data_IF_237492607102
#
_entry.id   IF_237492607102
#
_cell.length_a   1.000
_cell.length_b   1.000
_cell.length_c   1.000
_cell.angle_alpha   90.00
_cell.angle_beta   90.00
_cell.angle_gamma   90.00
#
_symmetry.space_group_name_H-M   'P 1'
#
loop_
_entity.id
_entity.type
_entity.pdbx_description
1 polymer ?
#
# COMPACT_ATOMS: atom_id res chain seq x y z
N UNK A 1 26.35 1.96 -11.06
CA UNK A 1 27.18 2.87 -10.52
C UNK A 1 27.07 4.11 -10.60
N UNK A 2 26.65 4.90 -11.40
CA UNK A 2 26.63 6.54 -12.00
C UNK A 2 25.34 6.96 -10.55
N UNK A 3 24.29 5.95 -10.40
CA UNK A 3 23.23 6.35 -10.04
C UNK A 3 23.64 6.41 -8.42
N UNK A 4 24.37 5.56 -8.07
CA UNK A 4 24.68 5.34 -6.62
C UNK A 4 25.42 6.04 -5.67
N UNK A 5 25.76 7.14 -6.89
CA UNK A 5 26.95 8.00 -6.46
C UNK A 5 26.42 9.18 -6.40
N UNK A 6 24.91 9.30 -7.34
CA UNK A 6 24.23 10.57 -7.28
C UNK A 6 23.31 10.28 -5.90
N UNK A 7 23.13 9.78 -5.39
CA UNK A 7 22.36 9.01 -4.36
C UNK A 7 23.03 9.67 -2.90
N UNK A 8 24.46 9.45 -3.02
CA UNK A 8 25.08 9.62 -1.34
C UNK A 8 25.86 11.48 -1.73
N UNK A 9 25.18 12.18 -2.75
CA UNK A 9 26.11 13.72 -3.09
C UNK A 9 25.31 14.73 -2.34
N UNK A 10 23.92 14.88 -2.51
CA UNK A 10 23.44 15.90 -1.67
C UNK A 10 21.67 15.19 -1.08
N UNK A 11 21.14 16.09 -0.20
CA UNK A 11 19.86 16.06 0.26
C UNK A 11 18.53 15.46 -0.43
N UNK A 12 19.16 15.84 -2.19
CA UNK A 12 18.10 15.35 -3.40
C UNK A 12 18.11 13.90 -3.48
N UNK A 13 19.18 13.27 -3.26
CA UNK A 13 19.56 11.48 -3.88
C UNK A 13 17.57 10.90 -3.01
N UNK A 14 17.52 10.98 -1.95
CA UNK A 14 16.09 10.79 -1.32
C UNK A 14 14.88 11.13 -2.45
N UNK A 15 14.60 12.30 -2.78
CA UNK A 15 13.72 12.73 -3.93
C UNK A 15 14.01 12.06 -5.52
N UNK A 16 15.05 12.00 -5.58
CA UNK A 16 15.41 11.39 -7.00
C UNK A 16 15.12 9.67 -7.14
N UNK A 17 15.26 9.10 -6.27
CA UNK A 17 15.37 7.88 -5.63
C UNK A 17 13.52 7.60 -6.01
N UNK A 18 12.73 8.35 -4.98
CA UNK A 18 11.51 8.33 -5.27
C UNK A 18 10.64 8.96 -6.85
N UNK A 19 11.46 9.84 -7.02
CA UNK A 19 11.20 10.19 -8.52
C UNK A 19 11.38 8.99 -9.47
N UNK A 20 12.40 8.11 -9.61
CA UNK A 20 12.77 7.22 -10.49
C UNK A 20 12.02 5.92 -10.23
N UNK A 21 11.57 5.76 -9.00
CA UNK A 21 10.30 4.70 -8.63
C UNK A 21 8.96 5.45 -9.50
N UNK A 22 8.86 6.78 -9.80
CA UNK A 22 7.27 6.93 -9.79
C UNK A 22 7.53 6.89 -11.42
N UNK A 23 8.46 6.86 -11.80
CA UNK A 23 9.09 7.30 -13.68
C UNK A 23 8.66 5.99 -13.96
N UNK A 24 9.32 4.94 -13.47
CA UNK A 24 9.42 3.61 -13.73
C UNK A 24 7.65 2.78 -13.79
N UNK A 25 6.75 3.45 -12.38
CA UNK A 25 5.56 3.13 -12.88
C UNK A 25 4.65 3.83 -14.22
N UNK A 26 5.16 5.07 -13.93
CA UNK A 26 4.90 5.53 -15.70
C UNK A 26 4.75 5.15 -16.60
N UNK A 27 6.41 4.69 -17.32
CA UNK A 27 6.45 3.45 -17.94
C UNK A 27 6.61 2.17 -17.91
N UNK A 28 5.56 1.61 -17.11
CA UNK A 28 5.05 0.39 -17.20
C UNK A 28 3.56 0.81 -17.76
N UNK A 29 2.71 1.42 -17.54
CA UNK A 29 1.60 2.16 -17.66
C UNK A 29 1.73 2.67 -19.08
N UNK A 30 2.46 3.51 -19.42
CA UNK A 30 2.55 3.63 -20.76
C UNK A 30 3.02 3.22 -21.54
N UNK A 31 3.48 1.63 -21.32
CA UNK A 31 3.17 0.53 -22.39
C UNK A 31 2.34 -0.13 -22.87
N UNK A 32 1.68 0.20 -21.68
CA UNK A 32 -0.10 -0.34 -22.36
C UNK A 32 -0.46 0.08 -23.43
N UNK A 33 -0.30 1.90 -22.93
CA UNK A 33 -0.73 2.89 -23.50
C UNK A 33 -0.52 2.76 -25.57
N UNK A 34 0.46 2.21 -25.18
CA UNK A 34 1.93 2.15 -26.55
C UNK A 34 0.83 1.33 -27.69
N UNK A 35 0.76 0.14 -27.20
CA UNK A 35 0.26 -0.69 -27.55
C UNK A 35 -1.21 -0.89 -28.07
N UNK A 36 -2.09 -0.26 -27.65
CA UNK A 36 -3.34 0.05 -27.63
C UNK A 36 -3.05 1.38 -29.02
N UNK A 37 -2.49 2.30 -29.04
CA UNK A 37 -2.11 3.55 -29.81
C UNK A 37 -1.70 2.82 -31.32
N UNK A 38 -0.71 2.13 -31.39
CA UNK A 38 -0.53 1.19 -32.32
C UNK A 38 -1.97 0.59 -33.10
N UNK A 39 -2.48 -0.68 -32.25
CA UNK A 39 -3.74 -1.19 -32.97
C UNK A 39 -4.58 0.47 -33.39
N UNK A 40 -4.72 1.20 -33.04
CA UNK A 40 -5.98 2.35 -33.51
C UNK A 40 -5.11 3.01 -34.47
N UNK A 41 -3.68 2.94 -34.81
CA UNK A 41 -3.18 3.94 -35.62
C UNK A 41 -3.36 2.97 -36.97
N UNK A 42 -3.10 1.66 -36.71
CA UNK A 42 -3.48 0.73 -37.79
C UNK A 42 -4.31 0.60 -38.45
N UNK A 43 -5.81 0.55 -38.08
CA UNK A 43 -6.95 0.25 -37.90
C UNK A 43 -7.09 2.01 -38.70
N UNK A 44 -6.91 2.80 -38.31
CA UNK A 44 -7.12 4.46 -38.61
C UNK A 44 -6.19 4.64 -40.41
N UNK A 45 -5.03 3.59 -40.42
CA UNK A 45 -4.04 3.33 -41.50
C UNK A 45 -5.16 3.02 -42.68
N UNK A 46 -5.72 1.53 -42.37
CA UNK A 46 -6.20 1.14 -43.51
C UNK A 46 -7.90 1.89 -43.60
N UNK A 47 -8.61 2.63 -42.78
CA UNK A 47 -9.45 3.22 -42.78
C UNK A 47 -9.48 4.41 -43.63
N UNK A 48 -8.67 5.38 -43.65
CA UNK A 48 -8.95 6.63 -43.86
C UNK A 48 -7.49 7.04 -44.69
N UNK A 49 -6.95 5.95 -45.55
CA UNK A 49 -5.52 5.62 -46.43
C UNK A 49 -5.62 7.08 -47.92
N UNK A 50 -6.87 7.50 -48.04
CA UNK A 50 -6.96 8.92 -48.81
C UNK A 50 -6.32 10.00 -47.99
N UNK A 51 -6.21 10.10 -47.00
CA UNK A 51 -5.53 11.57 -45.80
C UNK A 51 -4.25 11.25 -46.12
N UNK A 52 -3.19 12.48 -46.36
CA UNK A 52 -2.00 12.45 -46.48
C UNK A 52 -1.52 12.48 -45.04
N UNK A 53 -1.80 12.13 -44.11
CA UNK A 53 -1.66 12.02 -42.15
C UNK A 53 -1.85 10.40 -42.21
N UNK A 54 -2.29 9.39 -43.23
CA UNK A 54 -2.68 8.19 -43.14
C UNK A 54 -2.52 7.58 -44.16
N UNK A 55 -1.19 8.28 -44.63
CA UNK A 55 -0.73 7.46 -46.13
C UNK A 55 0.61 6.95 -45.59
N UNK A 56 1.38 6.44 -44.43
CA UNK A 56 1.76 5.73 -43.84
C UNK A 56 1.62 5.34 -42.66
N UNK A 57 2.56 4.13 -41.87
CA UNK A 57 2.06 3.82 -40.90
C UNK A 57 2.54 4.72 -39.82
N UNK A 58 3.69 5.33 -39.93
CA UNK A 58 4.49 6.14 -38.96
C UNK A 58 3.64 7.57 -38.94
N UNK A 59 3.09 7.88 -40.02
CA UNK A 59 2.45 9.48 -39.57
C UNK A 59 1.17 9.32 -39.45
N UNK A 60 1.15 7.92 -39.53
CA UNK A 60 -0.71 7.16 -38.82
C UNK A 60 -0.68 7.31 -37.25
N UNK A 61 0.57 6.97 -36.95
CA UNK A 61 0.94 6.95 -35.55
C UNK A 61 0.79 8.03 -34.65
N UNK A 62 1.98 9.03 -35.12
CA UNK A 62 1.91 10.40 -34.78
C UNK A 62 0.29 11.19 -34.81
N UNK A 63 -0.35 10.92 -35.83
CA UNK A 63 -1.73 11.21 -35.89
C UNK A 63 -2.54 10.78 -34.99
N UNK A 64 -2.28 9.38 -34.77
CA UNK A 64 -3.36 9.06 -33.75
C UNK A 64 -3.10 9.52 -32.31
N UNK A 65 -1.73 9.82 -32.13
CA UNK A 65 -1.13 10.80 -30.42
C UNK A 65 -1.40 12.08 -30.65
N UNK A 66 -1.48 12.47 -31.60
CA UNK A 66 -2.04 14.29 -31.48
C UNK A 66 -4.02 13.72 -31.26
N UNK A 67 -4.43 12.86 -32.26
CA UNK A 67 -5.82 12.96 -31.97
C UNK A 67 -6.18 12.80 -30.47
N UNK A 68 -5.39 11.68 -29.83
CA UNK A 68 -5.40 11.60 -28.17
C UNK A 68 -5.49 12.73 -27.16
N UNK A 69 -4.73 13.65 -27.79
CA UNK A 69 -4.34 14.49 -26.81
C UNK A 69 -5.12 15.53 -27.41
N UNK A 70 -6.45 15.77 -28.40
CA UNK A 70 -7.66 16.50 -28.58
C UNK A 70 -7.08 17.41 -29.65
N UNK A 71 -5.76 17.49 -30.52
CA UNK A 71 -5.57 18.15 -31.63
C UNK A 71 -6.11 17.37 -33.05
N UNK A 72 -7.33 18.06 -33.39
CA UNK A 72 -8.00 17.61 -34.31
C UNK A 72 -8.16 19.04 -35.33
N UNK A 73 -6.89 19.11 -36.27
CA UNK A 73 -6.60 20.26 -37.19
C UNK A 73 -7.75 19.47 -38.83
N UNK A 74 -8.40 19.84 -38.47
CA UNK A 74 -9.93 19.70 -39.25
C UNK A 74 -9.53 20.44 -40.69
N UNK A 75 -9.25 22.30 -40.33
CA UNK A 75 -8.88 23.05 -41.65
C UNK A 75 -7.78 22.06 -43.34
N UNK A 76 -7.00 21.72 -42.26
CA UNK A 76 -5.91 21.05 -43.22
C UNK A 76 -6.69 19.84 -43.55
N UNK A 77 -7.20 19.11 -43.19
CA UNK A 77 -7.65 17.88 -43.62
C UNK A 77 -8.82 18.77 -45.10
N UNK A 78 -9.55 19.49 -44.69
CA UNK A 78 -10.82 20.11 -45.07
C UNK A 78 -9.78 20.75 -46.73
N UNK A 79 -9.20 21.03 -46.71
CA UNK A 79 -7.96 21.92 -47.37
C UNK A 79 -7.81 21.04 -48.54
N UNK A 80 -6.95 19.70 -48.14
CA UNK A 80 -6.72 18.64 -48.91
C UNK A 80 -7.27 18.04 -49.59
N UNK A 81 -8.64 17.99 -48.94
CA UNK A 81 -9.27 16.89 -49.50
C UNK A 81 -10.54 17.85 -50.74
N UNK A 82 -10.71 19.25 -50.92
CA UNK A 82 -10.96 20.25 -51.90
C UNK A 82 -10.03 20.23 -52.62
N UNK A 83 -8.23 20.28 -52.75
CA UNK A 83 -7.53 20.39 -53.97
C UNK A 83 -7.47 19.33 -54.20
N UNK A 84 -7.41 17.95 -53.54
CA UNK A 84 -8.07 16.91 -54.10
C UNK A 84 -8.95 15.90 -55.16
N UNK A 85 -10.01 17.24 -55.56
CA UNK A 85 -11.32 16.95 -55.96
C UNK A 85 -12.16 15.69 -55.78
N UNK A 86 -11.57 15.46 -54.46
CA UNK A 86 -12.75 14.23 -53.30
C UNK A 86 -13.67 14.30 -52.42
N UNK A 87 -14.38 15.54 -52.64
CA UNK A 87 -14.89 16.44 -52.27
C UNK A 87 -15.87 15.71 -51.36
N UNK A 88 -16.48 14.84 -52.47
CA UNK A 88 -18.04 14.08 -52.52
C UNK A 88 -18.11 13.59 -51.33
N UNK A 89 -16.78 12.77 -50.84
CA UNK A 89 -16.11 11.72 -49.48
C UNK A 89 -15.54 12.59 -48.31
N UNK A 90 -15.40 13.56 -48.89
CA UNK A 90 -14.83 14.47 -47.26
C UNK A 90 -16.02 14.54 -46.36
N UNK A 91 -17.05 14.61 -46.75
CA UNK A 91 -18.35 14.56 -45.02
C UNK A 91 -18.47 13.49 -44.42
N UNK A 92 -17.92 12.30 -45.54
CA UNK A 92 -18.25 11.03 -44.78
C UNK A 92 -16.87 10.60 -44.11
N UNK A 93 -15.70 11.52 -44.46
CA UNK A 93 -14.49 10.72 -43.82
C UNK A 93 -14.16 11.70 -42.73
N UNK A 94 -14.93 13.24 -42.87
CA UNK A 94 -14.80 13.90 -41.58
C UNK A 94 -15.30 13.26 -40.21
N UNK A 95 -17.07 12.35 -41.07
CA UNK A 95 -18.01 11.80 -39.36
C UNK A 95 -16.90 10.64 -39.32
N UNK A 96 -16.32 9.90 -39.92
CA UNK A 96 -15.41 8.59 -39.58
C UNK A 96 -14.28 8.82 -38.51
N UNK A 97 -13.62 10.45 -38.98
CA UNK A 97 -12.49 10.84 -38.27
C UNK A 97 -13.01 11.15 -36.67
N UNK A 98 -14.14 11.88 -37.01
CA UNK A 98 -14.54 12.36 -35.49
C UNK A 98 -15.55 11.19 -34.59
N UNK A 99 -15.90 9.93 -35.35
CA UNK A 99 -16.04 8.61 -34.57
C UNK A 99 -15.07 8.30 -34.25
N UNK A 100 -14.22 7.69 -34.77
CA UNK A 100 -12.82 7.03 -34.12
C UNK A 100 -12.37 8.48 -33.07
N UNK A 101 -11.82 9.11 -33.47
CA UNK A 101 -11.61 10.60 -32.12
C UNK A 101 -12.06 10.18 -31.22
N UNK A 102 -13.72 9.74 -30.75
CA UNK A 102 -13.97 9.86 -29.76
C UNK A 102 -13.80 8.72 -29.44
N UNK A 103 -13.98 7.50 -30.25
CA UNK A 103 -13.49 6.08 -29.69
C UNK A 103 -12.04 5.81 -28.90
N UNK A 104 -11.19 6.29 -29.63
CA UNK A 104 -9.84 6.63 -29.36
C UNK A 104 -9.89 7.43 -27.68
N UNK A 105 -10.36 8.48 -27.78
CA UNK A 105 -10.28 9.10 -25.96
C UNK A 105 -10.65 8.69 -25.64
N UNK A 106 -12.49 8.02 -25.43
CA UNK A 106 -12.87 7.29 -24.83
C UNK A 106 -12.29 6.25 -24.15
N UNK A 107 -11.59 5.57 -24.75
CA UNK A 107 -11.15 4.16 -24.79
C UNK A 107 -9.65 4.26 -23.53
N UNK A 108 -8.80 5.56 -24.26
CA UNK A 108 -7.82 5.71 -23.59
C UNK A 108 -8.22 6.40 -22.44
N UNK A 109 -8.97 7.00 -22.00
CA UNK A 109 -9.58 7.60 -20.90
C UNK A 109 -9.86 6.50 -19.76
N UNK A 110 -10.50 5.66 -20.49
CA UNK A 110 -10.71 4.10 -19.88
C UNK A 110 -10.00 3.41 -19.29
N UNK A 111 -9.10 3.44 -20.15
CA UNK A 111 -7.31 2.90 -19.82
C UNK A 111 -6.81 3.34 -18.46
N UNK A 112 -6.96 4.97 -18.86
CA UNK A 112 -6.03 5.57 -17.28
C UNK A 112 -6.80 4.98 -16.38
N UNK A 113 -8.45 5.37 -16.51
CA UNK A 113 -8.99 5.07 -15.23
C UNK A 113 -9.08 3.87 -14.70
N UNK A 114 -8.88 3.02 -15.49
CA UNK A 114 -8.51 1.31 -15.29
C UNK A 114 -7.27 1.24 -14.67
N UNK A 115 -6.22 2.18 -15.30
CA UNK A 115 -4.84 1.71 -14.33
C UNK A 115 -4.96 2.36 -13.70
N UNK A 116 -5.18 3.70 -12.96
CA UNK A 116 -5.22 4.27 -12.03
C UNK A 116 -6.20 3.98 -11.12
N UNK A 117 -7.31 3.25 -10.72
CA UNK A 117 -8.02 2.25 -9.90
C UNK A 117 -7.00 1.38 -9.76
N UNK A 118 -6.74 0.61 -10.73
CA UNK A 118 -5.87 -0.78 -10.28
C UNK A 118 -5.16 -0.24 -9.22
N UNK A 119 -4.02 0.72 -9.88
CA UNK A 119 -2.66 1.27 -9.28
C UNK A 119 -3.12 2.22 -7.82
N UNK A 120 -4.18 2.73 -7.55
CA UNK A 120 -4.94 2.80 -6.14
C UNK A 120 -5.50 2.22 -5.49
N UNK A 121 -5.24 1.08 -5.48
CA UNK A 121 -6.27 -0.29 -4.78
C UNK A 121 -5.29 -0.70 -4.41
N UNK A 122 -4.04 -1.07 -5.38
CA UNK A 122 -2.68 -1.91 -5.21
C UNK A 122 -1.31 -1.18 -4.18
N UNK A 123 -1.81 0.28 -4.72
CA UNK A 123 -0.93 0.99 -3.31
C UNK A 123 -1.71 1.41 -2.22
N UNK A 124 -2.91 1.40 -1.86
CA UNK A 124 -3.41 1.51 -0.86
C UNK A 124 -3.26 0.03 0.02
N UNK A 125 -3.33 -0.44 -0.55
CA UNK A 125 -3.02 -2.12 0.19
C UNK A 125 -2.13 -2.23 0.88
N UNK A 126 -0.38 -1.57 -0.14
CA UNK A 126 1.03 -1.83 0.48
C UNK A 126 0.68 -0.39 1.50
N UNK A 127 0.56 0.74 1.02
CA UNK A 127 0.74 1.46 2.00
C UNK A 127 0.17 1.17 3.82
N UNK A 128 -1.05 0.49 3.58
CA UNK A 128 -1.04 0.48 5.34
C UNK A 128 -0.51 -0.33 5.83
N UNK A 129 0.41 -1.32 5.33
CA UNK A 129 1.18 -2.38 5.44
C UNK A 129 2.78 -1.57 5.61
N UNK A 130 3.34 -0.57 4.52
CA UNK A 130 4.54 -0.40 4.69
C UNK A 130 4.66 0.73 5.56
N UNK A 131 3.60 1.59 5.80
CA UNK A 131 3.28 2.61 7.15
C UNK A 131 3.93 1.65 8.52
N UNK A 132 3.12 1.00 8.89
CA UNK A 132 3.28 -0.44 10.15
C UNK A 132 4.78 -0.40 10.06
N UNK A 133 5.32 -0.94 9.07
CA UNK A 133 6.47 -1.20 8.98
C UNK A 133 7.79 -0.61 9.35
N UNK A 134 7.56 0.65 8.14
CA UNK A 134 7.90 1.71 8.79
C UNK A 134 8.67 1.98 10.16
N UNK A 135 7.39 2.31 10.98
CA UNK A 135 7.41 2.88 12.09
C UNK A 135 8.10 1.60 12.93
N UNK A 136 7.71 0.13 13.14
CA UNK A 136 8.33 -0.76 13.61
C UNK A 136 9.97 -0.67 13.42
N UNK A 137 10.31 -0.48 12.25
CA UNK A 137 12.01 0.03 11.68
C UNK A 137 12.35 0.89 12.60
N UNK A 138 12.09 1.73 12.93
CA UNK A 138 12.29 2.94 13.22
C UNK A 138 12.32 2.75 14.85
N UNK A 139 11.07 2.14 15.18
CA UNK A 139 11.31 1.85 16.73
C UNK A 139 12.31 0.51 16.74
N UNK A 140 12.42 0.08 16.11
CA UNK A 140 13.44 -1.41 16.37
C UNK A 140 15.06 -0.54 16.05
N UNK A 141 15.02 0.35 15.10
CA UNK A 141 16.54 0.81 14.85
C UNK A 141 16.76 1.66 16.01
N UNK A 142 15.88 2.53 16.87
CA UNK A 142 15.67 3.75 17.88
C UNK A 142 16.52 2.60 18.58
N UNK A 143 15.61 1.77 18.98
CA UNK A 143 15.59 0.52 20.41
C UNK A 143 17.49 -0.08 20.73
N UNK A 144 17.77 -0.38 19.08
CA UNK A 144 18.91 -0.98 18.82
C UNK A 144 20.23 -0.27 19.26
N UNK A 145 19.94 0.83 18.53
CA UNK A 145 21.32 1.98 18.53
C UNK A 145 20.89 3.04 19.69
N UNK A 146 20.14 3.74 20.05
CA UNK A 146 19.91 4.33 20.90
C UNK A 146 19.87 4.06 22.51
N UNK A 147 19.32 2.90 22.40
CA UNK A 147 18.35 2.43 23.97
C UNK A 147 19.65 1.70 24.18
N UNK A 148 20.35 1.96 25.85
CA UNK A 148 21.39 0.96 26.42
C UNK A 148 20.25 -0.39 26.98
N UNK A 149 20.82 -1.46 26.72
CA UNK A 149 20.25 -2.50 27.89
C UNK A 149 19.32 -2.51 29.12
N UNK A 150 19.87 -1.67 29.83
CA UNK A 150 19.15 -1.62 31.53
C UNK A 150 17.92 -0.47 31.20
N UNK A 151 17.98 0.76 30.63
CA UNK A 151 16.96 1.32 30.54
C UNK A 151 16.06 0.51 29.61
N UNK A 152 16.02 -0.19 28.68
CA UNK A 152 15.01 -1.50 27.98
C UNK A 152 14.14 -2.11 29.12
N UNK A 153 15.26 -2.71 30.16
CA UNK A 153 14.35 -4.08 31.10
C UNK A 153 13.69 -3.23 32.03
N UNK A 154 14.21 -1.48 32.60
CA UNK A 154 13.02 -0.53 33.25
C UNK A 154 11.82 -0.01 32.64
N UNK A 155 12.28 0.18 30.89
CA UNK A 155 11.02 0.86 30.53
C UNK A 155 10.03 -0.39 29.72
N UNK A 156 10.28 -1.20 29.75
CA UNK A 156 9.30 -2.60 29.58
C UNK A 156 8.15 -2.42 30.10
N UNK A 157 7.06 -2.46 29.55
CA UNK A 157 5.83 -3.00 30.38
C UNK A 157 5.35 -3.87 29.23
N UNK A 158 4.77 -5.36 29.97
CA UNK A 158 4.50 -6.32 28.87
C UNK A 158 3.21 -6.18 28.36
N UNK A 159 2.20 -5.15 29.07
CA UNK A 159 1.05 -5.07 28.25
C UNK A 159 0.50 -3.39 29.02
N UNK A 160 0.01 -2.79 27.77
CA UNK A 160 -0.29 -1.35 28.01
C UNK A 160 -2.02 -1.57 28.58
N UNK A 161 -2.84 -1.56 29.51
CA UNK A 161 -3.72 -1.79 29.71
C UNK A 161 -4.35 -0.42 30.32
N UNK A 162 -4.76 0.18 28.82
CA UNK A 162 -6.44 1.30 28.86
C UNK A 162 -7.08 1.03 29.53
N UNK A 163 -7.30 1.39 30.94
CA UNK A 163 -8.35 0.88 31.74
C UNK A 163 -9.24 2.31 31.58
N UNK A 164 -10.06 2.20 30.58
CA UNK A 164 -11.20 3.42 30.77
C UNK A 164 -12.52 2.82 31.85
N UNK A 165 -11.89 3.39 32.83
CA UNK A 165 -13.29 3.83 33.71
C UNK A 165 -11.76 3.86 35.58
N UNK A 166 -11.52 4.86 35.70
CA UNK A 166 -11.41 5.17 37.30
C UNK A 166 -12.31 6.02 37.77
N UNK A 167 -13.05 5.85 38.67
CA UNK A 167 -13.85 6.75 39.58
C UNK A 167 -13.26 8.27 40.27
N UNK A 168 -13.49 9.03 38.66
CA UNK A 168 -12.71 10.21 39.06
C UNK A 168 -13.77 11.11 40.14
N UNK A 169 -12.74 11.92 41.04
CA UNK A 169 -13.81 12.38 41.94
C UNK A 169 -14.52 13.74 41.27
N UNK A 170 -15.81 14.10 41.66
CA UNK A 170 -16.60 15.33 41.75
C UNK A 170 -15.94 16.33 41.06
N UNK A 171 -14.85 16.75 41.04
CA UNK A 171 -14.48 18.11 40.79
C UNK A 171 -13.11 17.51 39.47
N UNK A 172 -13.05 16.57 39.64
CA UNK A 172 -11.67 16.09 38.59
C UNK A 172 -13.16 16.01 36.98
N UNK A 173 -14.41 15.18 37.31
CA UNK A 173 -15.44 14.91 36.35
C UNK A 173 -15.69 16.37 35.39
N UNK A 174 -15.75 17.38 36.72
CA UNK A 174 -16.33 19.14 35.95
C UNK A 174 -15.24 18.76 35.50
N UNK A 175 -13.90 19.14 35.45
CA UNK A 175 -12.63 19.77 34.70
C UNK A 175 -12.67 18.86 33.81
N UNK A 176 -13.03 17.44 33.64
CA UNK A 176 -13.03 17.20 32.60
C UNK A 176 -13.70 17.25 31.54
N UNK A 177 -14.55 17.45 31.73
CA UNK A 177 -16.06 17.76 30.95
C UNK A 177 -15.92 19.34 30.49
N UNK A 178 -15.69 20.54 31.35
CA UNK A 178 -14.82 21.43 30.78
C UNK A 178 -13.80 21.24 29.44
N UNK A 179 -13.06 20.25 29.66
CA UNK A 179 -11.70 20.36 29.05
C UNK A 179 -12.26 19.27 27.67
N UNK A 180 -13.24 19.10 27.60
CA UNK A 180 -13.50 18.14 26.22
C UNK A 180 -15.11 18.78 25.50
N UNK A 181 -15.53 19.58 26.39
CA UNK A 181 -16.63 20.24 25.75
C UNK A 181 -16.39 20.90 24.22
N UNK A 182 -14.81 21.23 24.46
CA UNK A 182 -14.71 21.27 22.90
C UNK A 182 -13.92 20.72 22.06
N UNK A 183 -13.55 19.63 22.04
CA UNK A 183 -13.41 18.67 21.57
C UNK A 183 -14.16 17.22 20.96
N UNK A 184 -15.12 17.64 20.02
CA UNK A 184 -15.29 16.49 19.16
C UNK A 184 -14.54 15.60 18.71
N UNK A 185 -14.27 14.31 18.96
CA UNK A 185 -13.37 13.33 18.69
C UNK A 185 -14.14 12.84 17.60
N UNK A 186 -13.88 13.23 16.08
CA UNK A 186 -14.49 13.44 15.03
C UNK A 186 -14.04 11.49 14.63
N UNK A 187 -14.56 10.60 15.18
CA UNK A 187 -14.30 9.34 14.78
C UNK A 187 -14.61 9.56 13.35
N UNK A 188 -13.49 8.80 12.13
CA UNK A 188 -13.26 8.99 11.37
C UNK A 188 -14.44 7.42 10.27
N UNK A 189 -15.53 8.15 10.18
CA UNK A 189 -16.72 7.22 9.77
C UNK A 189 -16.30 7.35 7.71
N UNK A 190 -15.52 6.70 7.15
CA UNK A 190 -16.11 6.69 6.20
C UNK A 190 -14.51 5.41 5.60
N UNK A 191 -15.22 4.38 5.51
CA UNK A 191 -14.53 3.50 4.75
C UNK A 191 -14.67 1.65 5.36
N UNK A 192 -16.26 1.35 5.06
CA UNK A 192 -16.60 0.68 6.10
C UNK A 192 -16.79 -0.51 4.65
N UNK A 193 -15.69 -1.13 4.47
CA UNK A 193 -16.10 -2.81 4.18
C UNK A 193 -15.05 -3.06 3.83
N UNK A 194 -13.41 -3.06 3.41
CA UNK A 194 -12.54 -3.98 3.49
C UNK A 194 -11.91 -3.83 4.75
N UNK A 195 -12.09 -3.54 6.08
CA UNK A 195 -11.36 -3.25 7.21
C UNK A 195 -12.05 -4.37 7.87
N UNK A 196 -13.16 -5.42 7.30
CA UNK A 196 -13.77 -6.15 8.45
C UNK A 196 -12.67 -7.72 8.32
N UNK A 197 -12.23 -7.69 7.22
CA UNK A 197 -10.92 -9.21 7.53
C UNK A 197 -9.67 -9.16 8.00
N UNK A 198 -9.15 -7.95 8.08
CA UNK A 198 -8.38 -7.30 8.82
C UNK A 198 -8.52 -6.76 9.91
N UNK A 199 -9.50 -6.79 10.97
CA UNK A 199 -9.61 -7.00 12.13
C UNK A 199 -10.18 -8.30 12.77
N UNK A 200 -10.83 -9.02 11.80
CA UNK A 200 -10.78 -10.60 11.97
C UNK A 200 -9.68 -11.53 12.41
N UNK A 201 -8.82 -11.42 11.28
CA UNK A 201 -7.53 -11.61 10.98
C UNK A 201 -6.41 -11.15 12.72
N UNK A 202 -6.41 -9.80 12.95
CA UNK A 202 -6.04 -8.93 13.82
C UNK A 202 -6.56 -9.53 15.50
N UNK A 203 -7.34 -9.83 15.38
CA UNK A 203 -8.47 -10.56 16.48
C UNK A 203 -8.12 -11.57 17.10
N UNK A 204 -7.88 -12.86 15.81
CA UNK A 204 -7.93 -13.85 15.80
C UNK A 204 -6.41 -14.34 16.24
N UNK A 205 -4.71 -13.58 15.31
CA UNK A 205 -3.76 -13.29 16.01
C UNK A 205 -3.27 -13.32 17.81
N UNK A 206 -4.41 -12.32 18.04
CA UNK A 206 -4.80 -11.82 19.08
C UNK A 206 -5.15 -13.12 20.23
N UNK A 207 -5.96 -13.48 19.89
CA UNK A 207 -6.28 -14.82 20.38
C UNK A 207 -5.48 -16.42 20.81
N UNK A 208 -5.07 -16.33 19.89
CA UNK A 208 -3.69 -17.53 19.58
C UNK A 208 -2.73 -16.91 20.81
N UNK A 209 -2.56 -15.74 20.79
CA UNK A 209 -1.20 -15.07 21.53
C UNK A 209 -1.32 -14.92 22.63
N UNK A 210 -2.78 -14.95 23.20
CA UNK A 210 -3.15 -15.77 24.72
C UNK A 210 -3.09 -16.84 24.92
N UNK A 211 -3.42 -17.63 24.39
CA UNK A 211 -3.59 -18.81 24.54
C UNK A 211 -2.13 -19.58 24.65
N UNK A 212 -1.01 -19.31 23.75
CA UNK A 212 0.47 -19.37 23.99
C UNK A 212 0.68 -18.76 25.25
N UNK A 213 0.17 -17.51 25.60
CA UNK A 213 0.63 -17.12 26.89
C UNK A 213 0.22 -17.91 28.44
N UNK A 214 -0.92 -18.35 27.80
CA UNK A 214 -1.44 -19.25 28.93
C UNK A 214 -0.91 -20.53 29.22
N UNK A 215 -0.68 -21.39 28.32
CA UNK A 215 0.13 -22.44 27.78
C UNK A 215 1.63 -22.09 28.68
N UNK A 216 2.02 -21.29 28.29
CA UNK A 216 3.24 -20.86 28.95
C UNK A 216 3.15 -20.71 30.22
N UNK A 217 1.97 -20.14 30.87
CA UNK A 217 2.23 -20.25 32.59
C UNK A 217 1.89 -21.26 32.66
N UNK A 218 1.44 -22.15 32.60
CA UNK A 218 0.84 -23.29 32.86
C UNK A 218 2.41 -24.75 33.09
N UNK A 219 2.51 -24.17 32.02
CA UNK A 219 3.76 -24.46 31.59
C UNK A 219 4.79 -24.36 32.73
N UNK A 220 4.70 -23.95 33.37
CA UNK A 220 5.78 -22.90 33.94
C UNK A 220 5.64 -23.33 35.42
N UNK A 221 4.07 -23.66 36.22
CA UNK A 221 3.95 -23.84 37.21
C UNK A 221 3.82 -25.33 37.51
N UNK A 222 3.51 -26.07 36.13
CA UNK A 222 3.88 -27.64 36.59
C UNK A 222 5.32 -28.21 36.65
N UNK A 223 6.07 -26.95 35.94
CA UNK A 223 8.03 -27.56 36.03
C UNK A 223 7.86 -27.16 37.51
N UNK A 224 7.29 -25.90 38.08
CA UNK A 224 7.45 -26.01 39.59
C UNK A 224 6.78 -26.87 40.46
N UNK A 225 6.10 -27.51 40.23
CA UNK A 225 5.01 -28.51 41.03
C UNK A 225 6.15 -30.04 40.70
N UNK A 226 6.80 -29.72 39.65
CA UNK A 226 7.56 -31.24 39.66
C UNK A 226 9.15 -30.74 40.06
N UNK A 227 9.44 -29.76 40.05
CA UNK A 227 10.67 -29.49 41.19
C UNK A 227 10.05 -29.77 42.70
N UNK A 228 9.21 -29.51 42.76
CA UNK A 228 8.64 -29.36 44.71
C UNK A 228 8.70 -30.96 44.91
N UNK A 229 7.99 -31.79 44.23
CA UNK A 229 8.12 -33.04 43.78
C UNK A 229 9.35 -33.64 44.09
N UNK A 230 10.39 -33.71 43.18
CA UNK A 230 11.35 -34.24 42.99
C UNK A 230 12.24 -33.90 44.34
N UNK A 231 12.24 -32.49 44.90
CA UNK A 231 12.74 -32.18 46.06
C UNK A 231 12.30 -32.54 47.19
N UNK A 232 10.85 -33.02 47.61
CA UNK A 232 10.24 -34.22 48.56
C UNK A 232 10.65 -35.37 48.48
N UNK A 233 10.82 -36.23 47.67
CA UNK A 233 11.32 -37.08 47.15
C UNK A 233 12.50 -37.31 47.29
N UNK A 234 13.28 -36.53 47.10
CA UNK A 234 14.88 -36.34 47.45
C UNK A 234 15.82 -36.27 48.88
N UNK A 235 14.33 -35.41 49.63
CA UNK A 235 14.12 -35.36 50.76
C UNK A 235 13.86 -36.33 51.66
N UNK A 236 13.04 -37.47 50.56
CA UNK A 236 12.64 -38.87 51.72
C UNK A 236 13.49 -39.70 51.77
N UNK A 237 14.24 -39.98 50.68
CA UNK A 237 15.61 -40.79 49.74
C UNK A 237 16.84 -40.45 51.03
N UNK A 238 16.84 -39.07 51.51
CA UNK A 238 17.95 -38.68 52.76
C UNK A 238 17.57 -38.77 53.93
N UNK A 239 16.10 -39.05 54.09
CA UNK A 239 16.01 -39.67 55.71
C UNK A 239 16.26 -40.71 56.01
N UNK A 240 15.35 -41.49 55.11
CA UNK A 240 15.49 -42.98 54.53
C UNK A 240 16.96 -43.50 54.45
N UNK A 241 17.84 -43.29 54.21
CA UNK A 241 19.39 -43.33 54.24
C UNK A 241 20.03 -43.36 55.38
N UNK A 242 19.53 -41.61 56.20
CA UNK A 242 19.92 -42.05 57.80
C UNK A 242 19.42 -42.92 58.23
N UNK A 243 17.87 -43.63 58.52
CA UNK A 243 17.68 -44.26 59.26
C UNK A 243 18.42 -45.75 59.50
N UNK A 244 18.39 -46.06 57.95
CA UNK A 244 19.61 -47.10 57.96
C UNK A 244 20.50 -47.72 58.47
N UNK A 245 21.45 -46.07 58.69
CA UNK A 245 22.80 -46.09 58.87
C UNK A 245 22.79 -46.03 60.44
N UNK A 246 21.97 -45.84 61.42
CA UNK A 246 21.70 -45.84 62.50
C UNK A 246 20.93 -46.93 63.14
N UNK A 247 20.97 -48.10 62.22
CA UNK A 247 20.44 -49.91 63.16
C UNK A 247 21.23 -50.37 62.94
N UNK A 248 22.78 -50.36 62.25
CA UNK A 248 23.87 -51.08 62.30
C UNK A 248 24.67 -51.05 63.12
#
# INVERSE_FOLDING_TARGET
MFFDYANRAFGIGLYLTMFLAIMKTIIRASLVIILFLIAFATVCYMVLRQLPEFSELRYAFIRVLTMMVGDISYRETFQHLYDTNQLQYSGLALIIILLFVIVINIAFANLLVGLAVGDINEVRSNADTSLIKTDLSYISTFKTCYMPKRLQEYAYQPAFVIRKHQKMRLREKLLWERLIAGTTLHASTKDTEESCTNISIFRELRHQHLDIKDLTDKFIDFRSDIFLQISIISNKLKNKNYQDTSNV
#
